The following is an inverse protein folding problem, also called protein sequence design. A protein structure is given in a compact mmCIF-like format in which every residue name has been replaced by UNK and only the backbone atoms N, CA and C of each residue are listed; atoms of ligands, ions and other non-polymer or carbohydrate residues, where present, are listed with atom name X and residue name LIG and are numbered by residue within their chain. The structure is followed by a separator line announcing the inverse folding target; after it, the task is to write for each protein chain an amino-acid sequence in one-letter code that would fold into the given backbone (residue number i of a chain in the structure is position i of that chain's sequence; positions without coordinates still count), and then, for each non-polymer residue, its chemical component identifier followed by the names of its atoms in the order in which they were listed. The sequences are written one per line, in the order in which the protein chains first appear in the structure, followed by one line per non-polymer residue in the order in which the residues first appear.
data_IF_837485468145
#
_entry.id   IF_837485468145
#
_cell.length_a   1.000
_cell.length_b   1.000
_cell.length_c   1.000
_cell.angle_alpha   90.00
_cell.angle_beta   90.00
_cell.angle_gamma   90.00
#
_symmetry.space_group_name_H-M   'P 1'
#
loop_
_entity.id
_entity.type
_entity.pdbx_description
1 polymer ?
#
# COMPACT_ATOMS: atom_id res chain seq x y z
N UNK A 1 -14.83 -44.94 -32.44
CA UNK A 1 -14.43 -43.18 -32.59
C UNK A 1 -13.88 -42.83 -32.16
N UNK A 2 -12.33 -42.49 -32.24
CA UNK A 2 -11.05 -41.86 -31.81
C UNK A 2 -11.60 -40.60 -31.18
N UNK A 3 -11.95 -40.03 -29.86
CA UNK A 3 -11.88 -38.79 -29.92
C UNK A 3 -10.53 -38.12 -29.74
N UNK A 4 -10.32 -37.21 -30.57
CA UNK A 4 -8.94 -36.87 -30.89
C UNK A 4 -8.08 -36.11 -29.98
N UNK A 5 -6.49 -36.20 -29.88
CA UNK A 5 -6.39 -35.50 -28.65
C UNK A 5 -6.44 -33.94 -28.72
N UNK A 6 -6.76 -33.26 -30.07
CA UNK A 6 -6.70 -32.04 -30.27
C UNK A 6 -8.34 -31.20 -29.60
N UNK A 7 -9.16 -32.23 -29.27
CA UNK A 7 -10.35 -31.92 -28.62
C UNK A 7 -10.00 -31.57 -27.07
N UNK A 8 -9.12 -32.66 -26.53
CA UNK A 8 -8.18 -32.30 -25.20
C UNK A 8 -7.75 -31.17 -25.03
N UNK A 9 -6.92 -31.27 -26.12
CA UNK A 9 -6.15 -29.97 -25.72
C UNK A 9 -6.55 -28.44 -26.09
N UNK A 10 -7.34 -28.39 -26.76
CA UNK A 10 -8.54 -27.45 -26.56
C UNK A 10 -9.33 -27.00 -25.58
N UNK A 11 -9.58 -28.16 -25.05
CA UNK A 11 -10.82 -28.33 -23.56
C UNK A 11 -9.87 -27.78 -22.27
N UNK A 12 -8.67 -27.60 -22.56
CA UNK A 12 -7.67 -27.75 -21.43
C UNK A 12 -7.00 -26.55 -21.69
N UNK A 13 -6.90 -25.61 -22.68
CA UNK A 13 -6.53 -24.31 -23.21
C UNK A 13 -8.00 -23.31 -22.64
N UNK A 14 -8.64 -23.91 -23.05
CA UNK A 14 -10.49 -23.03 -22.48
C UNK A 14 -10.67 -23.40 -21.14
N UNK A 15 -10.39 -24.34 -20.08
CA UNK A 15 -10.42 -24.22 -18.86
C UNK A 15 -9.29 -23.02 -18.46
N UNK A 16 -8.31 -23.03 -19.30
CA UNK A 16 -7.44 -22.14 -18.57
C UNK A 16 -7.58 -20.60 -18.80
N UNK A 17 -8.62 -19.87 -19.81
CA UNK A 17 -8.89 -19.00 -19.90
C UNK A 17 -9.97 -18.16 -18.72
N UNK A 18 -10.88 -18.95 -18.60
CA UNK A 18 -12.04 -18.67 -17.43
C UNK A 18 -11.33 -18.79 -16.09
N UNK A 19 -10.59 -19.81 -15.98
CA UNK A 19 -9.71 -19.95 -13.97
C UNK A 19 -8.95 -18.46 -14.03
N UNK A 20 -8.16 -17.97 -15.42
CA UNK A 20 -7.10 -17.55 -14.73
C UNK A 20 -8.01 -16.08 -14.91
N UNK A 21 -9.10 -15.44 -15.91
CA UNK A 21 -9.85 -14.67 -15.59
C UNK A 21 -9.97 -14.20 -14.08
N UNK A 22 -11.07 -15.61 -13.66
CA UNK A 22 -11.76 -15.58 -12.38
C UNK A 22 -10.56 -15.40 -11.04
N UNK A 23 -9.32 -15.72 -11.28
CA UNK A 23 -7.98 -15.88 -10.22
C UNK A 23 -7.80 -14.44 -10.62
N UNK A 24 -7.24 -13.32 -11.47
CA UNK A 24 -7.10 -12.20 -11.80
C UNK A 24 -8.43 -11.34 -11.39
N UNK A 25 -9.47 -11.61 -11.53
CA UNK A 25 -10.59 -10.63 -11.14
C UNK A 25 -10.79 -10.91 -9.62
N UNK A 26 -10.30 -12.00 -8.76
CA UNK A 26 -10.29 -12.47 -7.34
C UNK A 26 -9.52 -11.68 -7.07
N UNK A 27 -7.71 -11.20 -7.55
CA UNK A 27 -6.86 -9.96 -7.00
C UNK A 27 -7.05 -8.80 -6.98
N UNK A 28 -7.44 -8.12 -8.17
CA UNK A 28 -7.92 -6.80 -8.41
C UNK A 28 -9.06 -6.02 -7.08
N UNK A 29 -8.23 -5.24 -6.03
CA UNK A 29 -8.79 -3.88 -5.68
C UNK A 29 -10.17 -3.56 -6.11
N UNK A 30 -10.97 -2.94 -5.57
CA UNK A 30 -12.47 -2.39 -6.49
C UNK A 30 -12.24 -1.42 -6.87
N UNK A 31 -11.34 -0.38 -7.02
CA UNK A 31 -11.06 0.66 -8.27
C UNK A 31 -10.47 -0.13 -9.44
N UNK A 32 -9.23 -0.69 -9.58
CA UNK A 32 -9.10 -1.40 -10.80
C UNK A 32 -9.88 -2.67 -11.67
N UNK A 33 -10.70 -3.01 -10.29
CA UNK A 33 -11.75 -3.52 -11.18
C UNK A 33 -12.73 -3.01 -12.26
N UNK A 34 -13.09 -1.19 -11.73
CA UNK A 34 -14.15 -0.56 -12.36
C UNK A 34 -13.32 -0.50 -13.66
N UNK A 35 -12.14 -0.29 -13.37
CA UNK A 35 -11.13 0.28 -14.76
C UNK A 35 -11.15 -0.61 -15.98
N UNK A 36 -10.83 -1.99 -14.92
CA UNK A 36 -10.85 -3.24 -16.14
C UNK A 36 -12.42 -3.05 -16.82
N UNK A 37 -12.92 -3.52 -16.23
CA UNK A 37 -14.75 -3.90 -16.53
C UNK A 37 -15.29 -2.60 -18.06
N UNK A 38 -14.52 -1.26 -17.44
CA UNK A 38 -14.19 -0.12 -18.99
C UNK A 38 -13.51 -0.84 -19.78
N UNK A 39 -12.34 -0.83 -19.71
CA UNK A 39 -11.75 -2.13 -20.79
C UNK A 39 -12.32 -3.02 -21.49
N UNK A 40 -13.04 -3.74 -20.87
CA UNK A 40 -13.92 -4.91 -21.66
C UNK A 40 -15.14 -4.45 -21.80
N UNK A 41 -15.49 -3.29 -21.74
CA UNK A 41 -16.58 -2.74 -22.28
C UNK A 41 -16.64 -1.63 -23.58
N UNK A 42 -15.04 -1.20 -23.56
CA UNK A 42 -14.54 -0.95 -24.99
C UNK A 42 -14.09 -2.03 -26.27
N UNK A 43 -13.86 -2.98 -25.56
CA UNK A 43 -13.03 -4.61 -26.25
C UNK A 43 -14.68 -5.54 -26.79
N UNK A 44 -15.39 -4.99 -25.95
CA UNK A 44 -16.77 -6.21 -26.20
C UNK A 44 -17.82 -5.49 -26.99
N UNK A 45 -18.19 -5.44 -28.34
CA UNK A 45 -19.66 -4.48 -28.91
C UNK A 45 -21.03 -5.10 -28.16
N UNK A 46 -21.10 -5.92 -27.58
CA UNK A 46 -22.03 -7.09 -26.94
C UNK A 46 -22.77 -6.49 -25.50
N UNK A 47 -21.25 -5.41 -24.55
CA UNK A 47 -21.74 -5.78 -23.41
C UNK A 47 -21.73 -4.49 -22.98
N UNK A 48 -22.87 -3.96 -22.23
CA UNK A 48 -23.41 -2.28 -21.78
C UNK A 48 -23.79 -2.77 -20.49
N UNK A 49 -23.22 -1.51 -19.97
CA UNK A 49 -23.35 -0.95 -18.88
C UNK A 49 -25.08 -1.02 -18.15
N UNK A 50 -25.96 -1.60 -17.18
CA UNK A 50 -26.95 -0.99 -16.88
C UNK A 50 -26.85 0.15 -16.27
N UNK A 51 -27.18 1.69 -17.03
CA UNK A 51 -27.59 2.77 -15.99
C UNK A 51 -28.39 3.67 -15.48
N UNK A 52 -29.56 2.17 -15.33
CA UNK A 52 -30.72 2.18 -14.78
C UNK A 52 -30.42 2.51 -13.21
N UNK A 53 -29.61 1.88 -12.53
CA UNK A 53 -29.13 1.68 -10.98
C UNK A 53 -28.83 2.88 -10.85
N UNK A 54 -28.00 4.02 -11.52
CA UNK A 54 -27.44 5.09 -10.83
C UNK A 54 -28.46 6.07 -10.33
N UNK A 55 -30.00 5.98 -11.08
CA UNK A 55 -30.54 7.01 -10.35
C UNK A 55 -31.40 6.76 -9.06
N UNK A 56 -32.01 5.47 -8.71
CA UNK A 56 -32.61 5.24 -7.39
C UNK A 56 -32.05 5.66 -6.49
N UNK A 57 -30.76 5.38 -6.44
CA UNK A 57 -30.24 5.97 -4.62
C UNK A 57 -29.86 7.54 -4.52
N UNK A 58 -30.43 8.53 -5.03
CA UNK A 58 -30.19 9.85 -4.64
C UNK A 58 -31.36 9.94 -3.16
N UNK A 59 -31.52 9.16 -2.33
CA UNK A 59 -32.07 9.89 -1.41
C UNK A 59 -31.91 9.16 0.04
N UNK A 60 -30.48 9.04 0.05
CA UNK A 60 -30.21 9.38 1.21
C UNK A 60 -29.50 10.47 0.72
N UNK A 61 -29.31 11.92 1.96
CA UNK A 61 -28.50 12.89 2.25
C UNK A 61 -27.54 12.92 3.12
N UNK A 62 -26.15 12.60 2.22
CA UNK A 62 -25.09 12.66 2.56
C UNK A 62 -24.55 13.75 2.20
N UNK A 63 -24.26 14.65 2.72
CA UNK A 63 -23.81 16.33 2.24
C UNK A 63 -22.48 16.14 1.90
N UNK A 64 -21.58 14.77 2.47
CA UNK A 64 -20.29 13.91 2.27
C UNK A 64 -19.99 13.95 0.64
N UNK A 65 -20.85 13.72 -0.41
CA UNK A 65 -20.69 13.86 -1.21
C UNK A 65 -19.60 14.46 -1.91
N UNK A 66 -19.64 16.13 -1.58
CA UNK A 66 -19.28 17.36 -1.73
C UNK A 66 -17.49 17.18 -1.41
N UNK A 67 -17.46 16.40 -0.30
CA UNK A 67 -15.83 16.03 0.05
C UNK A 67 -15.56 14.93 -0.72
N UNK A 68 -16.07 14.57 -1.66
CA UNK A 68 -15.00 13.49 -2.94
C UNK A 68 -14.73 13.90 -3.79
N UNK A 69 -15.17 15.26 -4.17
CA UNK A 69 -14.35 15.63 -4.80
C UNK A 69 -12.49 15.46 -4.93
N UNK A 70 -11.76 14.97 -5.77
CA UNK A 70 -10.58 15.05 -5.71
C UNK A 70 -10.32 16.48 -5.52
N UNK A 71 -9.78 16.83 -4.23
CA UNK A 71 -8.76 17.93 -4.20
C UNK A 71 -7.34 17.17 -5.49
N UNK A 72 -7.29 18.01 -6.53
CA UNK A 72 -5.93 17.80 -7.38
C UNK A 72 -4.91 18.44 -6.21
N UNK A 73 -4.62 17.38 -5.36
CA UNK A 73 -3.15 17.86 -4.63
C UNK A 73 -1.92 17.54 -5.67
N UNK A 74 -1.35 18.90 -5.51
CA UNK A 74 -0.51 19.55 -6.72
C UNK A 74 0.23 18.60 -7.00
N UNK A 75 0.39 18.05 -8.29
CA UNK A 75 1.46 17.27 -8.34
C UNK A 75 3.01 18.18 -8.11
N UNK A 76 4.15 17.50 -7.55
CA UNK A 76 5.11 18.10 -7.28
C UNK A 76 5.85 19.04 -8.26
N UNK A 77 6.00 18.43 -9.41
CA UNK A 77 6.26 19.22 -10.64
C UNK A 77 5.58 20.37 -10.64
N UNK A 78 4.28 20.29 -10.76
CA UNK A 78 2.97 21.90 -11.23
C UNK A 78 3.61 22.94 -9.83
N UNK A 79 3.54 22.38 -8.71
CA UNK A 79 4.03 23.40 -7.53
C UNK A 79 5.39 23.88 -7.66
N UNK A 80 6.80 23.30 -8.52
CA UNK A 80 7.74 23.56 -8.99
C UNK A 80 7.57 24.85 -10.03
N UNK A 81 7.39 24.38 -10.73
CA UNK A 81 6.55 25.04 -11.94
C UNK A 81 5.57 26.57 -12.40
N UNK A 82 4.67 26.12 -10.59
CA UNK A 82 4.44 26.92 -10.62
C UNK A 82 5.07 28.35 -9.18
N UNK A 83 5.85 28.19 -8.80
CA UNK A 83 7.37 28.86 -8.28
C UNK A 83 7.68 29.47 -9.00
N UNK A 84 8.60 28.69 -10.23
CA UNK A 84 9.53 29.28 -10.82
C UNK A 84 8.97 30.45 -11.86
N UNK A 85 7.49 30.25 -12.23
CA UNK A 85 6.67 31.35 -12.76
C UNK A 85 6.20 32.28 -11.86
N UNK A 86 6.51 32.41 -10.42
CA UNK A 86 6.55 33.53 -9.80
C UNK A 86 7.85 34.33 -9.88
N UNK A 87 8.61 33.67 -10.00
CA UNK A 87 10.61 34.18 -9.23
C UNK A 87 11.47 34.21 -11.01
N UNK A 88 10.73 33.80 -12.22
CA UNK A 88 11.67 34.09 -13.27
C UNK A 88 11.04 34.64 -14.34
N UNK A 89 11.05 35.98 -14.59
CA UNK A 89 10.44 36.95 -15.78
C UNK A 89 11.04 36.83 -16.74
N UNK A 90 12.44 35.87 -17.11
CA UNK A 90 12.44 35.60 -18.62
C UNK A 90 11.93 34.13 -19.09
N UNK A 91 11.73 34.34 -19.95
CA UNK A 91 10.74 33.36 -20.56
C UNK A 91 11.73 32.30 -21.05
N UNK A 92 13.07 32.90 -21.90
CA UNK A 92 14.06 31.61 -21.95
C UNK A 92 14.51 30.76 -20.89
N UNK A 93 14.86 31.21 -20.01
CA UNK A 93 15.51 31.27 -18.40
C UNK A 93 14.11 29.93 -17.67
N UNK A 94 12.96 30.24 -17.45
CA UNK A 94 11.73 29.80 -17.74
C UNK A 94 11.50 28.43 -18.49
N UNK A 95 11.90 28.51 -19.96
CA UNK A 95 11.41 27.28 -20.44
C UNK A 95 12.71 26.01 -20.06
N UNK A 96 14.11 26.86 -19.90
CA UNK A 96 15.39 25.62 -19.39
C UNK A 96 15.26 25.07 -18.19
N UNK A 97 14.26 26.38 -17.47
CA UNK A 97 14.14 25.66 -15.76
C UNK A 97 12.99 24.40 -15.85
N UNK A 98 12.14 24.06 -16.65
CA UNK A 98 11.07 23.80 -16.98
C UNK A 98 11.02 22.17 -17.54
N UNK A 99 12.60 22.38 -18.18
CA UNK A 99 13.17 21.25 -18.65
C UNK A 99 13.86 20.22 -17.37
N UNK A 100 14.16 21.04 -16.39
CA UNK A 100 15.21 20.34 -15.57
C UNK A 100 14.28 19.93 -14.27
N UNK A 101 13.01 20.49 -14.20
CA UNK A 101 11.72 19.90 -13.65
C UNK A 101 11.08 18.63 -14.32
N UNK A 102 11.17 18.69 -15.35
CA UNK A 102 10.25 18.06 -16.16
C UNK A 102 11.40 16.10 -15.70
N UNK A 103 13.13 16.88 -15.79
CA UNK A 103 13.72 15.75 -15.72
C UNK A 103 14.36 15.28 -14.28
N UNK A 104 13.05 15.48 -12.88
CA UNK A 104 13.84 15.22 -11.83
C UNK A 104 13.49 13.78 -11.68
N UNK A 105 13.71 13.37 -11.06
CA UNK A 105 13.18 11.62 -10.37
C UNK A 105 12.12 12.06 -9.01
N UNK A 106 11.58 10.83 -8.84
CA UNK A 106 10.44 10.53 -7.89
C UNK A 106 10.78 11.36 -6.89
N UNK A 107 12.37 11.48 -6.26
CA UNK A 107 12.80 12.12 -4.93
C UNK A 107 12.66 13.47 -4.70
N UNK A 108 12.57 13.93 -6.26
CA UNK A 108 13.22 15.60 -6.40
C UNK A 108 14.89 15.74 -7.02
N UNK A 109 15.38 14.78 -7.16
CA UNK A 109 16.86 14.95 -7.56
C UNK A 109 17.14 15.17 -9.12
N UNK A 110 17.96 15.73 -9.49
CA UNK A 110 18.64 16.47 -10.79
C UNK A 110 19.67 14.86 -10.88
N UNK A 111 19.80 13.68 -11.54
CA UNK A 111 20.46 12.47 -11.72
C UNK A 111 21.41 12.60 -13.24
N UNK A 112 20.79 13.65 -14.27
CA UNK A 112 20.59 13.80 -15.82
C UNK A 112 22.10 14.41 -16.19
N UNK A 113 22.74 14.64 -16.86
CA UNK A 113 24.05 16.01 -17.56
C UNK A 113 23.15 16.67 -18.12
N UNK A 114 23.52 17.92 -17.66
CA UNK A 114 23.19 19.08 -17.66
C UNK A 114 23.27 19.69 -18.72
N UNK A 115 24.51 19.46 -19.53
CA UNK A 115 24.93 19.85 -20.90
C UNK A 115 24.38 19.08 -22.06
N UNK A 116 23.91 17.87 -21.27
CA UNK A 116 23.67 17.03 -22.84
C UNK A 116 21.56 17.73 -22.89
N UNK A 117 21.02 17.70 -21.59
CA UNK A 117 19.86 18.63 -21.56
C UNK A 117 19.72 19.86 -22.22
N UNK A 118 20.39 20.87 -22.04
CA UNK A 118 20.87 21.99 -22.75
C UNK A 118 21.21 21.75 -24.34
N UNK A 119 21.81 21.14 -24.63
CA UNK A 119 21.81 20.12 -26.51
C UNK A 119 20.42 20.08 -26.50
N UNK A 120 19.43 19.02 -26.06
CA UNK A 120 18.58 18.73 -26.56
C UNK A 120 17.81 19.80 -26.64
N UNK A 121 17.48 20.59 -26.00
CA UNK A 121 16.81 21.97 -25.24
C UNK A 121 17.17 23.34 -25.91
N UNK A 122 18.26 23.22 -26.85
CA UNK A 122 19.22 24.09 -27.91
C UNK A 122 19.36 25.40 -26.81
N UNK A 123 19.95 25.15 -25.28
CA UNK A 123 20.13 26.30 -24.03
C UNK A 123 21.46 26.10 -24.11
N UNK A 124 22.62 26.97 -24.06
CA UNK A 124 23.87 27.37 -23.57
C UNK A 124 24.10 26.74 -22.16
N UNK A 125 25.45 26.24 -22.04
CA UNK A 125 25.53 25.66 -20.77
C UNK A 125 25.27 26.45 -19.68
N UNK A 126 25.25 27.59 -19.76
CA UNK A 126 24.99 29.02 -18.81
C UNK A 126 23.81 28.86 -18.53
N UNK A 127 22.95 29.20 -19.59
CA UNK A 127 21.66 29.31 -19.12
C UNK A 127 20.97 27.68 -18.27
N UNK A 128 21.41 26.70 -18.45
CA UNK A 128 21.25 25.87 -18.01
C UNK A 128 21.71 25.94 -16.79
N UNK A 129 23.20 26.24 -16.14
CA UNK A 129 23.26 26.61 -14.79
C UNK A 129 22.82 27.43 -14.08
N UNK A 130 22.32 28.27 -14.73
CA UNK A 130 21.60 29.76 -14.33
C UNK A 130 19.89 29.16 -13.91
N UNK A 131 19.27 27.98 -14.67
CA UNK A 131 18.07 27.19 -15.18
C UNK A 131 18.04 26.09 -13.43
N UNK A 132 19.42 25.89 -13.39
CA UNK A 132 19.27 24.71 -12.65
C UNK A 132 19.78 25.86 -11.01
N UNK A 133 19.92 26.85 -11.10
CA UNK A 133 20.17 27.14 -9.44
C UNK A 133 18.58 27.90 -9.64
N UNK A 134 17.93 28.64 -10.00
CA UNK A 134 16.44 28.97 -10.06
C UNK A 134 15.93 27.95 -9.47
N UNK A 135 15.83 26.39 -10.08
CA UNK A 135 14.69 25.06 -9.24
C UNK A 135 15.95 24.94 -7.83
N UNK A 136 17.00 25.16 -7.58
CA UNK A 136 17.30 25.06 -6.62
C UNK A 136 16.83 25.68 -5.60
N UNK A 137 16.78 27.01 -5.94
CA UNK A 137 16.12 28.03 -5.11
C UNK A 137 14.23 28.16 -4.73
N UNK A 138 14.30 26.83 -5.16
CA UNK A 138 12.50 26.65 -5.11
C UNK A 138 12.52 26.17 -3.67
N UNK A 139 10.92 26.15 -3.11
CA UNK A 139 10.35 25.25 -2.24
C UNK A 139 10.21 24.03 -3.02
N UNK A 140 10.03 22.82 -2.29
CA UNK A 140 11.42 22.22 -1.35
C UNK A 140 12.77 22.50 -1.42
N UNK A 141 13.75 22.80 -0.16
CA UNK A 141 14.78 23.22 -0.30
C UNK A 141 16.20 21.87 -0.85
N UNK A 142 16.46 21.62 -1.74
CA UNK A 142 17.50 20.50 -2.00
C UNK A 142 16.92 20.32 -3.01
N UNK A 143 15.36 20.15 -3.85
CA UNK A 143 15.34 20.32 -5.05
C UNK A 143 16.50 19.93 -5.96
N UNK A 144 16.83 19.37 -6.95
CA UNK A 144 17.52 19.61 -8.38
C UNK A 144 18.98 19.25 -7.69
N UNK A 145 19.43 18.91 -6.53
CA UNK A 145 20.47 17.82 -5.56
C UNK A 145 20.87 16.42 -7.11
N UNK A 146 21.66 16.53 -7.13
CA UNK A 146 22.59 15.44 -7.50
C UNK A 146 22.55 14.16 -6.47
N UNK A 147 22.83 14.69 -5.65
CA UNK A 147 22.87 13.19 -4.23
C UNK A 147 22.39 13.90 -3.17
N UNK A 148 21.65 12.88 -1.85
CA UNK A 148 21.28 13.02 -0.51
C UNK A 148 21.81 14.27 0.00
N UNK A 149 23.19 14.19 -0.44
CA UNK A 149 24.38 14.45 0.51
C UNK A 149 24.38 16.29 0.22
N UNK A 150 24.13 16.61 -1.26
CA UNK A 150 24.09 17.89 -2.06
C UNK A 150 22.90 18.46 -1.47
N UNK A 151 21.73 17.92 -1.49
CA UNK A 151 20.06 18.05 -0.87
C UNK A 151 20.83 18.74 0.56
N UNK A 152 21.36 18.34 1.36
CA UNK A 152 21.41 18.24 2.73
C UNK A 152 22.11 19.75 3.00
N UNK A 153 22.68 20.09 1.93
CA UNK A 153 23.70 21.00 1.89
C UNK A 153 23.03 22.25 1.33
N UNK A 154 22.45 22.27 0.24
CA UNK A 154 20.98 23.24 -0.22
C UNK A 154 20.58 23.38 0.68
N UNK A 155 19.81 22.84 1.43
CA UNK A 155 18.84 23.07 2.85
C UNK A 155 19.46 24.19 4.18
N UNK A 156 20.65 23.34 3.95
CA UNK A 156 21.10 24.34 5.55
C UNK A 156 21.12 25.70 5.70
N UNK A 157 21.27 26.27 4.67
CA UNK A 157 21.49 28.08 4.76
C UNK A 157 20.11 28.67 5.29
N UNK A 158 18.69 27.36 4.94
CA UNK A 158 17.51 27.85 5.27
C UNK A 158 17.45 27.64 6.48
N UNK A 159 17.90 27.00 7.61
CA UNK A 159 17.18 26.39 8.51
C UNK A 159 17.77 27.47 9.71
N UNK A 160 17.22 27.45 10.34
CA UNK A 160 17.55 28.05 12.10
C UNK A 160 17.92 27.03 12.96
N UNK A 161 18.84 27.64 14.05
CA UNK A 161 19.21 27.19 14.83
C UNK A 161 20.14 25.91 14.58
N UNK A 162 21.36 25.96 13.24
CA UNK A 162 21.82 24.99 13.10
C UNK A 162 23.30 24.69 13.47
N UNK A 163 23.33 23.19 14.51
CA UNK A 163 24.86 23.55 15.59
C UNK A 163 26.08 23.38 14.93
N UNK A 164 26.67 23.92 15.16
CA UNK A 164 28.16 24.01 15.07
C UNK A 164 28.89 22.93 14.56
N UNK A 165 29.44 22.74 13.56
CA UNK A 165 30.04 21.60 13.01
C UNK A 165 29.16 20.90 11.89
N UNK A 166 27.66 20.91 12.03
CA UNK A 166 27.14 20.27 10.94
C UNK A 166 27.27 20.39 9.75
N UNK A 167 27.62 21.38 8.75
CA UNK A 167 28.08 21.42 7.39
C UNK A 167 29.30 20.99 7.25
N UNK A 168 30.20 21.15 8.26
CA UNK A 168 31.50 20.18 8.07
C UNK A 168 31.47 18.31 8.18
N UNK A 169 30.40 18.27 8.75
CA UNK A 169 30.05 16.72 9.24
C UNK A 169 29.15 16.37 7.92
N UNK A 170 28.28 16.87 7.23
CA UNK A 170 27.51 16.73 6.17
C UNK A 170 28.66 16.98 4.69
N UNK A 171 29.62 17.62 4.71
CA UNK A 171 30.42 17.87 3.34
C UNK A 171 31.71 16.71 4.11
N UNK A 172 32.23 16.24 5.31
CA UNK A 172 33.77 15.48 5.15
C UNK A 172 33.34 14.26 5.73
N UNK A 173 32.43 14.09 6.61
CA UNK A 173 32.38 12.58 7.36
C UNK A 173 30.52 11.96 6.98
N UNK A 174 30.17 12.65 5.75
CA UNK A 174 28.98 11.97 5.65
C UNK A 174 28.82 10.36 5.61
N UNK A 175 30.07 9.91 4.97
CA UNK A 175 30.00 8.30 4.86
C UNK A 175 29.79 7.36 6.80
N UNK A 176 30.54 8.52 7.27
CA UNK A 176 30.84 8.07 8.31
C UNK A 176 29.25 8.04 9.74
N UNK A 177 28.78 9.02 9.07
CA UNK A 177 27.36 9.51 9.46
C UNK A 177 26.38 8.80 9.20
N UNK A 178 26.08 8.11 7.87
CA UNK A 178 24.98 7.25 7.62
C UNK A 178 25.38 6.23 8.84
N UNK A 179 26.56 5.43 8.43
CA UNK A 179 26.66 4.47 9.35
C UNK A 179 27.22 4.47 10.42
N UNK A 180 26.55 5.75 11.52
CA UNK A 180 26.36 5.77 12.59
C UNK A 180 27.94 5.49 13.50
N UNK A 181 28.96 6.24 12.47
CA UNK A 181 30.58 5.88 13.52
C UNK A 181 30.59 7.30 14.05
N UNK A 182 29.76 7.29 15.44
CA UNK A 182 29.94 8.46 16.14
C UNK A 182 31.30 8.61 16.61
N UNK A 183 31.97 7.58 17.06
CA UNK A 183 33.38 8.21 17.96
C UNK A 183 34.22 8.40 16.77
N UNK A 184 33.93 8.02 15.44
CA UNK A 184 35.01 8.37 14.12
C UNK A 184 34.95 10.04 13.93
N UNK A 185 33.55 10.41 13.59
CA UNK A 185 33.05 11.17 13.44
C UNK A 185 33.92 12.37 14.63
N UNK A 186 33.34 12.21 16.03
CA UNK A 186 34.17 12.80 16.95
C UNK A 186 35.83 12.93 17.13
N UNK A 187 36.07 11.40 17.15
CA UNK A 187 37.92 11.97 17.28
C UNK A 187 38.60 12.90 16.00
N UNK A 188 37.53 12.32 14.56
CA UNK A 188 37.84 13.32 13.23
C UNK A 188 37.48 14.87 13.33
N UNK A 189 36.47 15.17 13.69
CA UNK A 189 35.88 16.24 13.60
C UNK A 189 36.45 17.33 14.64
N UNK A 190 36.94 16.31 15.73
CA UNK A 190 37.33 17.48 17.24
C UNK A 190 36.19 17.95 17.79
N UNK A 191 34.62 17.72 17.81
CA UNK A 191 33.86 18.06 18.66
C UNK A 191 33.51 17.11 19.88
N UNK A 192 33.07 17.61 20.22
CA UNK A 192 33.07 16.77 21.68
C UNK A 192 31.46 16.11 21.33
N UNK A 193 31.50 14.53 21.99
CA UNK A 193 30.28 13.83 22.35
C UNK A 193 28.77 14.61 22.08
N UNK A 194 28.55 15.45 22.52
CA UNK A 194 27.03 16.19 22.81
C UNK A 194 26.99 17.92 21.65
N UNK A 195 28.07 18.09 21.24
CA UNK A 195 27.93 18.58 19.67
C UNK A 195 27.49 17.55 18.65
N UNK A 196 28.15 16.73 18.62
CA UNK A 196 28.02 15.23 17.35
C UNK A 196 26.49 14.72 17.47
N UNK A 197 25.73 15.03 18.79
CA UNK A 197 24.33 14.71 19.18
C UNK A 197 23.41 15.24 18.38
N UNK A 198 23.94 16.66 19.16
CA UNK A 198 23.06 18.32 18.63
C UNK A 198 22.52 18.22 16.75
N UNK A 199 24.23 17.99 16.27
CA UNK A 199 23.81 17.53 14.95
C UNK A 199 23.37 16.44 14.63
N UNK A 200 23.21 15.40 14.81
CA UNK A 200 22.58 13.93 14.50
C UNK A 200 21.16 14.43 14.73
N UNK A 201 20.32 15.05 15.98
CA UNK A 201 19.36 15.34 16.12
C UNK A 201 18.34 16.54 15.15
N UNK A 202 19.70 17.26 15.04
CA UNK A 202 18.84 18.07 13.63
C UNK A 202 19.23 17.86 12.22
N UNK A 203 20.11 16.95 11.84
CA UNK A 203 20.07 16.56 10.86
C UNK A 203 18.95 15.10 10.11
N UNK A 204 18.44 14.88 11.89
CA UNK A 204 17.12 13.70 11.84
C UNK A 204 15.56 14.48 11.68
N UNK A 205 15.42 16.09 11.67
CA UNK A 205 14.72 16.42 11.39
C UNK A 205 14.65 17.02 10.19
N UNK A 206 15.32 17.17 9.63
CA UNK A 206 15.37 17.63 7.72
C UNK A 206 15.02 16.25 7.10
N UNK A 207 14.12 16.96 5.73
CA UNK A 207 13.70 16.07 5.11
C UNK A 207 14.93 15.58 3.04
N UNK A 208 15.79 14.53 3.57
CA UNK A 208 16.62 14.24 3.21
C UNK A 208 16.14 14.21 1.63
N UNK A 209 15.06 14.11 0.80
CA UNK A 209 14.09 13.62 0.21
C UNK A 209 13.28 14.57 -0.25
N UNK A 210 13.61 15.94 -1.19
CA UNK A 210 12.47 17.07 -1.37
C UNK A 210 10.96 16.87 -1.56
N UNK A 211 10.58 16.26 -2.68
CA UNK A 211 9.56 15.59 -3.19
C UNK A 211 9.14 14.62 -1.91
N UNK A 212 9.33 13.93 -1.24
CA UNK A 212 8.62 13.27 -0.32
C UNK A 212 7.24 13.68 0.42
N UNK A 213 7.08 15.53 0.39
CA UNK A 213 5.69 15.86 1.00
C UNK A 213 4.96 15.95 0.46
N UNK A 214 5.28 15.67 -1.17
CA UNK A 214 4.40 15.80 -2.18
C UNK A 214 4.08 14.66 -2.80
N UNK A 215 4.60 13.24 -1.91
CA UNK A 215 4.05 12.14 -2.27
C UNK A 215 3.12 11.72 -1.44
N UNK A 216 2.20 12.31 -1.40
CA UNK A 216 1.03 11.69 -1.12
C UNK A 216 0.18 10.72 -2.32
N UNK A 217 1.22 9.69 -2.29
CA UNK A 217 0.17 8.40 -2.43
C UNK A 217 -0.55 8.12 -1.23
N UNK A 218 -1.37 8.76 -0.91
CA UNK A 218 -2.61 7.77 0.35
C UNK A 218 -3.64 7.72 -1.05
N UNK A 219 -2.77 6.24 -0.59
CA UNK A 219 -3.89 5.35 -1.03
C UNK A 219 -4.78 4.92 -0.44
N UNK A 220 -5.76 5.62 -1.04
CA UNK A 220 -7.22 5.42 0.06
C UNK A 220 -7.60 4.17 -0.53
N UNK A 221 -7.81 3.41 1.01
CA UNK A 221 -7.95 2.12 1.24
C UNK A 221 -9.63 2.17 1.06
N UNK A 222 -10.19 1.41 0.19
CA UNK A 222 -11.81 1.53 -0.26
C UNK A 222 -12.37 -0.24 0.24
N UNK A 223 -12.51 -0.11 1.50
CA UNK A 223 -13.50 -1.67 2.31
C UNK A 223 -14.31 -1.80 1.24
N UNK A 224 -14.29 -2.62 0.69
CA UNK A 224 -15.30 -3.38 -0.33
C UNK A 224 -16.58 -3.54 0.42
N UNK A 225 -17.10 -4.41 1.72
CA UNK A 225 -17.56 -5.16 2.71
C UNK A 225 -17.45 -4.51 4.31
N UNK A 226 -18.82 -4.08 4.47
CA UNK A 226 -18.97 -3.34 5.87
C UNK A 226 -19.86 -4.72 6.78
N UNK A 227 -19.25 -4.86 7.87
CA UNK A 227 -20.30 -5.70 9.11
C UNK A 227 -20.93 -4.92 9.99
N UNK A 228 -22.18 -5.12 9.42
CA UNK A 228 -23.43 -4.38 10.02
C UNK A 228 -23.56 -5.39 11.64
N UNK A 229 -24.42 -4.52 12.66
CA UNK A 229 -25.03 -5.28 13.61
C UNK A 229 -26.47 -4.91 13.30
N UNK A 230 -26.85 -6.49 13.08
CA UNK A 230 -28.66 -6.68 12.98
C UNK A 230 -29.03 -7.08 14.43
N UNK A 231 -30.25 -6.84 14.65
CA UNK A 231 -30.82 -6.75 15.69
C UNK A 231 -30.96 -8.10 16.38
N UNK A 232 -31.28 -8.54 17.82
CA UNK A 232 -30.78 -9.86 18.77
C UNK A 232 -29.10 -10.38 18.60
N UNK A 233 -28.23 -8.64 18.09
CA UNK A 233 -26.82 -9.79 18.30
C UNK A 233 -26.41 -10.46 17.39
N UNK A 234 -26.95 -10.68 16.12
CA UNK A 234 -26.84 -11.17 14.89
C UNK A 234 -25.89 -9.73 13.93
N UNK A 235 -24.77 -10.51 13.67
CA UNK A 235 -23.65 -9.96 12.49
C UNK A 235 -24.21 -10.44 11.03
N UNK A 236 -24.33 -8.94 10.55
CA UNK A 236 -24.44 -9.57 8.83
C UNK A 236 -23.30 -8.31 7.85
N UNK A 237 -23.26 -8.93 6.63
CA UNK A 237 -22.62 -8.66 5.75
C UNK A 237 -23.02 -8.18 4.69
N UNK A 238 -22.71 -6.39 4.53
CA UNK A 238 -23.26 -5.58 3.65
C UNK A 238 -22.14 -5.25 2.50
N UNK A 239 -22.32 -5.37 1.24
CA UNK A 239 -21.09 -4.79 0.17
C UNK A 239 -21.47 -3.35 0.28
N UNK A 240 -20.31 -2.41 0.19
CA UNK A 240 -20.29 -1.25 0.36
C UNK A 240 -20.53 -0.66 -1.16
N UNK A 241 -19.82 -0.90 -2.32
CA UNK A 241 -20.46 -0.52 -3.58
C UNK A 241 -21.51 -2.32 -4.88
N UNK A 242 -21.39 -1.70 -4.68
CA UNK A 242 -22.22 -3.09 -5.66
C UNK A 242 -21.62 -3.29 -7.13
N UNK A 243 -21.44 -4.56 -8.27
CA UNK A 243 -20.28 -4.64 -8.74
C UNK A 243 -21.88 -3.74 -9.57
N UNK A 244 -21.20 -3.17 -11.12
CA UNK A 244 -22.06 -2.76 -12.39
C UNK A 244 -22.71 -3.67 -12.59
N UNK A 245 -23.91 -3.93 -13.16
CA UNK A 245 -24.47 -4.70 -13.67
C UNK A 245 -24.43 -4.05 -15.02
N UNK A 246 -23.79 -5.71 -15.39
CA UNK A 246 -23.56 -5.91 -17.09
C UNK A 246 -24.42 -6.07 -17.97
N UNK A 247 -25.41 -5.84 -18.63
CA UNK A 247 -26.39 -5.99 -19.47
C UNK A 247 -25.35 -6.56 -20.75
N UNK A 248 -26.16 -7.72 -21.40
CA UNK A 248 -25.92 -8.12 -22.63
C UNK A 248 -26.78 -7.64 -23.82
N UNK A 249 -25.97 -7.33 -24.74
CA UNK A 249 -27.02 -6.73 -26.12
C UNK A 249 -27.28 -7.78 -26.97
N UNK A 250 -28.68 -8.55 -26.33
CA UNK A 250 -28.86 -9.70 -27.23
C UNK A 250 -29.33 -9.49 -28.53
N UNK A 251 -30.30 -8.48 -28.76
CA UNK A 251 -30.98 -7.40 -29.87
C UNK A 251 -29.46 -7.37 -30.79
N UNK A 252 -28.16 -6.43 -30.70
CA UNK A 252 -26.99 -6.51 -31.60
C UNK A 252 -26.72 -8.17 -31.80
N UNK A 253 -26.96 -8.78 -31.14
CA UNK A 253 -26.46 -10.11 -31.28
C UNK A 253 -27.52 -11.01 -32.22
N UNK A 254 -28.17 -11.23 -32.16
CA UNK A 254 -29.98 -11.41 -33.26
C UNK A 254 -29.61 -11.06 -34.66
N UNK A 255 -29.66 -9.44 -34.26
CA UNK A 255 -29.02 -8.60 -35.54
C UNK A 255 -28.18 -9.72 -36.68
N UNK A 256 -27.06 -9.74 -36.04
CA UNK A 256 -26.15 -10.01 -36.98
C UNK A 256 -25.63 -11.62 -37.08
N UNK A 257 -26.32 -12.40 -36.18
CA UNK A 257 -25.99 -13.37 -36.54
C UNK A 257 -26.68 -14.72 -37.26
N UNK A 258 -27.94 -13.76 -38.33
CA UNK A 258 -28.44 -14.21 -39.32
C UNK A 258 -27.62 -14.01 -40.79
N UNK A 259 -26.35 -13.21 -40.27
CA UNK A 259 -26.14 -12.72 -41.73
C UNK A 259 -24.60 -13.96 -42.43
N UNK A 260 -24.62 -14.32 -43.42
CA UNK A 260 -24.11 -15.09 -44.24
C UNK A 260 -22.47 -15.25 -44.24
N UNK A 261 -21.73 -14.10 -43.32
CA UNK A 261 -20.71 -13.82 -43.08
C UNK A 261 -20.22 -15.15 -41.81
N UNK A 262 -19.09 -16.00 -42.21
CA UNK A 262 -18.70 -16.60 -40.97
C UNK A 262 -17.85 -15.76 -40.19
N UNK A 263 -17.13 -14.68 -40.73
CA UNK A 263 -16.33 -14.17 -39.81
C UNK A 263 -16.99 -13.40 -38.66
N UNK A 264 -17.73 -12.55 -39.41
CA UNK A 264 -19.00 -11.78 -38.21
C UNK A 264 -19.65 -13.01 -37.10
N UNK A 265 -20.06 -14.08 -37.59
CA UNK A 265 -20.24 -15.17 -37.04
C UNK A 265 -19.32 -15.45 -35.70
N UNK A 266 -18.49 -15.56 -36.46
CA UNK A 266 -17.02 -16.59 -35.66
C UNK A 266 -16.72 -15.45 -34.18
N UNK A 267 -16.91 -13.71 -34.48
CA UNK A 267 -16.45 -13.09 -33.96
C UNK A 267 -17.78 -12.55 -32.44
N UNK A 268 -18.66 -12.57 -32.96
CA UNK A 268 -20.17 -12.45 -31.90
C UNK A 268 -19.83 -13.65 -31.17
N UNK A 269 -19.58 -14.87 -31.52
CA UNK A 269 -19.56 -16.16 -30.56
C UNK A 269 -18.40 -15.86 -29.59
N UNK A 270 -17.28 -15.55 -30.36
CA UNK A 270 -16.01 -15.23 -29.32
C UNK A 270 -16.84 -14.34 -28.09
N UNK A 271 -17.26 -12.75 -28.57
CA UNK A 271 -17.75 -11.72 -27.98
C UNK A 271 -18.41 -12.34 -26.79
N UNK A 272 -19.78 -12.91 -27.33
CA UNK A 272 -20.64 -13.48 -26.25
C UNK A 272 -19.95 -14.45 -25.20
N UNK A 273 -19.42 -15.05 -25.57
CA UNK A 273 -17.92 -16.55 -24.50
C UNK A 273 -17.77 -15.46 -23.50
N UNK A 274 -16.80 -14.61 -24.50
CA UNK A 274 -16.09 -13.84 -23.23
C UNK A 274 -17.10 -12.82 -22.12
N UNK A 275 -18.28 -12.50 -22.85
CA UNK A 275 -19.62 -11.70 -21.53
C UNK A 275 -19.60 -12.84 -20.50
N UNK A 276 -20.26 -13.71 -20.68
CA UNK A 276 -20.32 -15.16 -20.13
C UNK A 276 -19.34 -15.71 -19.15
N UNK A 277 -18.25 -15.62 -19.60
CA UNK A 277 -16.89 -15.89 -18.91
C UNK A 277 -16.65 -14.97 -17.80
N UNK A 278 -16.90 -13.27 -17.91
CA UNK A 278 -16.91 -12.53 -17.22
C UNK A 278 -17.61 -12.33 -16.05
N UNK A 279 -19.09 -12.71 -16.52
CA UNK A 279 -19.96 -12.24 -15.45
C UNK A 279 -20.01 -13.56 -14.41
N UNK A 280 -19.87 -14.92 -15.11
CA UNK A 280 -19.30 -15.84 -14.20
C UNK A 280 -18.20 -15.36 -13.00
N UNK A 281 -17.21 -15.14 -13.56
CA UNK A 281 -16.43 -14.64 -12.52
C UNK A 281 -16.27 -13.59 -11.68
N UNK A 282 -17.29 -12.15 -12.12
CA UNK A 282 -17.99 -11.54 -11.12
C UNK A 282 -18.75 -12.00 -9.89
N UNK A 283 -19.48 -13.10 -10.36
CA UNK A 283 -20.27 -14.03 -8.95
C UNK A 283 -19.58 -14.66 -8.76
N UNK A 284 -18.74 -15.46 -9.07
CA UNK A 284 -17.68 -16.13 -8.38
C UNK A 284 -16.54 -15.24 -7.42
N UNK A 285 -16.42 -13.95 -7.78
CA UNK A 285 -15.94 -13.05 -6.94
C UNK A 285 -16.67 -12.88 -5.59
N UNK A 286 -17.92 -12.50 -5.90
CA UNK A 286 -18.97 -11.95 -4.83
C UNK A 286 -19.00 -12.98 -4.04
N UNK A 287 -19.30 -14.13 -4.76
CA UNK A 287 -19.76 -15.47 -3.71
C UNK A 287 -18.61 -16.01 -2.81
N UNK A 288 -17.30 -15.74 -3.13
CA UNK A 288 -15.98 -16.36 -2.72
C UNK A 288 -15.86 -15.11 -1.33
N UNK A 289 -15.74 -14.08 -1.66
CA UNK A 289 -15.84 -12.78 -0.52
C UNK A 289 -16.78 -12.99 0.14
N UNK A 290 -18.26 -13.11 -0.19
CA UNK A 290 -19.10 -13.52 1.10
C UNK A 290 -19.05 -14.97 2.09
N UNK A 291 -18.48 -15.87 1.34
CA UNK A 291 -18.26 -17.17 2.14
C UNK A 291 -16.99 -16.90 2.93
N UNK A 292 -16.21 -16.34 2.26
CA UNK A 292 -14.92 -16.31 3.03
C UNK A 292 -14.68 -15.58 4.83
N UNK A 293 -15.74 -14.17 4.16
CA UNK A 293 -15.96 -12.83 5.59
C UNK A 293 -16.78 -13.61 6.31
N UNK A 294 -18.21 -14.73 5.98
CA UNK A 294 -18.95 -14.86 6.69
C UNK A 294 -18.28 -15.81 7.93
N UNK A 295 -17.55 -16.69 7.33
CA UNK A 295 -16.41 -18.02 8.08
C UNK A 295 -15.79 -17.33 9.15
N UNK A 296 -14.91 -15.87 8.45
CA UNK A 296 -14.45 -15.50 9.37
C UNK A 296 -15.22 -14.78 10.76
N UNK A 297 -16.49 -13.93 10.44
CA UNK A 297 -17.45 -13.40 11.54
C UNK A 297 -17.90 -14.73 12.32
N UNK A 298 -18.35 -16.26 11.74
CA UNK A 298 -18.27 -17.18 12.76
C UNK A 298 -17.46 -17.55 13.44
N UNK A 299 -15.84 -17.69 13.29
CA UNK A 299 -14.69 -17.61 14.15
C UNK A 299 -14.42 -16.68 15.06
N UNK A 300 -14.44 -15.39 14.55
CA UNK A 300 -14.17 -14.22 15.31
C UNK A 300 -15.37 -13.33 16.44
N UNK A 301 -16.60 -14.30 16.20
CA UNK A 301 -17.66 -13.49 17.05
C UNK A 301 -17.62 -12.37 17.61
N UNK A 302 -16.53 -13.24 18.62
CA UNK A 302 -16.43 -12.42 20.23
C UNK A 302 -15.58 -10.91 19.92
N UNK A 303 -14.93 -11.18 18.75
CA UNK A 303 -14.44 -9.73 18.38
C UNK A 303 -15.03 -8.49 18.17
N UNK A 304 -15.72 -9.51 16.91
CA UNK A 304 -17.05 -8.66 16.43
C UNK A 304 -18.38 -7.89 17.44
N UNK A 305 -18.41 -8.43 18.03
CA UNK A 305 -19.48 -8.33 19.38
C UNK A 305 -19.45 -7.56 20.84
N UNK A 306 -17.52 -8.17 21.04
CA UNK A 306 -17.50 -7.24 22.43
C UNK A 306 -15.96 -7.10 22.67
N UNK A 307 -15.21 -6.52 21.23
CA UNK A 307 -14.23 -5.88 21.16
C UNK A 307 -12.93 -7.11 22.19
N UNK A 308 -13.35 -8.21 22.19
CA UNK A 308 -12.16 -9.60 22.75
C UNK A 308 -11.35 -9.79 21.91
N UNK A 309 -10.36 -10.84 22.18
CA UNK A 309 -9.31 -10.64 21.77
C UNK A 309 -9.60 -11.89 20.41
N UNK A 310 -8.46 -11.94 19.10
CA UNK A 310 -8.56 -12.77 17.80
C UNK A 310 -8.41 -14.21 17.99
N UNK A 311 -9.07 -14.68 17.65
CA UNK A 311 -8.72 -16.35 17.59
C UNK A 311 -8.00 -16.32 16.46
N UNK A 312 -7.35 -17.60 16.94
CA UNK A 312 -6.35 -18.17 15.95
C UNK A 312 -7.35 -19.15 14.58
N UNK A 313 -6.64 -18.69 13.42
CA UNK A 313 -7.55 -18.85 11.95
C UNK A 313 -6.59 -18.76 10.72
N UNK A 314 -6.54 -19.80 10.68
CA UNK A 314 -5.13 -20.23 9.17
C UNK A 314 -6.55 -20.16 7.87
N UNK A 315 -5.38 -19.66 6.51
CA UNK A 315 -6.45 -20.16 5.89
C UNK A 315 -6.64 -21.52 5.19
N UNK A 316 -6.08 -22.39 5.95
CA UNK A 316 -6.37 -23.86 5.49
C UNK A 316 -7.75 -23.83 6.30
N UNK A 317 -7.97 -23.62 7.33
CA UNK A 317 -9.33 -23.50 8.08
C UNK A 317 -10.60 -23.16 7.39
N UNK A 318 -10.08 -21.92 7.38
CA UNK A 318 -11.33 -21.00 6.03
C UNK A 318 -11.29 -22.05 4.84
N UNK A 319 -10.57 -22.47 4.06
CA UNK A 319 -10.45 -23.29 3.04
C UNK A 319 -10.89 -24.56 3.24
N UNK A 320 -11.02 -25.38 3.97
CA UNK A 320 -11.39 -26.45 4.67
C UNK A 320 -13.09 -25.95 4.71
N UNK A 321 -13.58 -25.24 5.78
CA UNK A 321 -15.10 -25.23 5.69
C UNK A 321 -15.74 -24.25 4.38
N UNK A 322 -14.91 -23.54 3.90
CA UNK A 322 -15.60 -23.31 2.73
C UNK A 322 -16.07 -24.15 0.94
N UNK A 323 -15.06 -24.58 1.41
CA UNK A 323 -14.73 -25.85 0.21
C UNK A 323 -13.92 -25.15 -1.16
N UNK A 324 -13.93 -23.68 -0.93
CA UNK A 324 -12.96 -23.24 -1.75
C UNK A 324 -11.55 -23.65 -1.54
N UNK A 325 -10.49 -23.15 -3.19
CA UNK A 325 -8.97 -23.92 -3.10
C UNK A 325 -8.19 -22.88 -2.30
N UNK A 326 -7.15 -23.39 -1.67
CA UNK A 326 -6.18 -22.50 -0.60
C UNK A 326 -5.91 -21.16 -1.58
N UNK A 327 -5.42 -21.25 -2.67
CA UNK A 327 -5.61 -19.95 -3.81
C UNK A 327 -6.53 -18.61 -3.89
N UNK A 328 -7.46 -19.34 -3.66
CA UNK A 328 -9.16 -18.54 -3.66
C UNK A 328 -8.86 -17.73 -2.68
N UNK A 329 -8.62 -18.34 -1.45
CA UNK A 329 -8.88 -17.88 0.06
C UNK A 329 -7.57 -17.14 0.20
N UNK A 330 -6.56 -17.09 -0.27
CA UNK A 330 -5.23 -16.40 0.18
C UNK A 330 -5.54 -14.88 -0.56
N UNK A 331 -6.15 -14.83 -2.14
CA UNK A 331 -6.34 -14.07 -2.70
C UNK A 331 -7.60 -13.30 -2.24
N UNK A 332 -8.55 -13.68 -1.81
CA UNK A 332 -9.43 -13.54 -0.99
C UNK A 332 -9.08 -12.45 -0.07
N UNK A 333 -8.47 -13.20 0.74
CA UNK A 333 -7.68 -12.30 2.39
C UNK A 333 -6.63 -11.10 1.96
N UNK A 334 -6.13 -11.33 0.78
CA UNK A 334 -4.82 -10.24 0.00
C UNK A 334 -5.76 -8.88 -0.18
N UNK A 335 -4.74 -7.87 0.18
CA UNK A 335 -5.33 -6.29 -0.40
C UNK A 335 -7.03 -6.30 0.07
N UNK A 336 -7.62 -6.60 0.76
CA UNK A 336 -9.14 -6.72 0.91
C UNK A 336 -9.00 -6.15 2.76
N UNK A 337 -10.44 -5.32 2.72
CA UNK A 337 -10.45 -4.72 3.83
C UNK A 337 -12.24 -4.70 4.12
N UNK A 338 -12.80 -4.20 5.23
CA UNK A 338 -13.68 -4.65 5.88
C UNK A 338 -14.15 -3.86 7.02
N UNK A 339 -15.14 -2.17 6.71
CA UNK A 339 -15.56 -1.49 7.40
C UNK A 339 -16.34 -2.33 8.44
N UNK A 340 -16.10 -2.12 9.98
CA UNK A 340 -17.13 -2.41 10.91
C UNK A 340 -16.77 -1.17 12.01
N UNK A 341 -17.46 -1.00 12.52
CA UNK A 341 -18.04 0.58 13.71
C UNK A 341 -17.12 1.79 12.86
N UNK A 342 -17.66 1.72 11.77
CA UNK A 342 -16.45 3.40 11.71
C UNK A 342 -15.02 3.17 11.33
N UNK A 343 -14.52 2.14 11.31
CA UNK A 343 -13.13 1.94 11.47
C UNK A 343 -12.87 0.82 9.99
N UNK A 344 -11.47 0.85 9.70
CA UNK A 344 -11.50 -0.43 8.39
C UNK A 344 -10.32 -1.22 8.80
N UNK A 345 -10.40 -2.32 8.67
CA UNK A 345 -9.48 -3.52 9.06
C UNK A 345 -9.50 -4.12 7.94
N UNK A 346 -7.83 -4.70 7.93
CA UNK A 346 -7.46 -5.86 6.27
C UNK A 346 -8.09 -6.96 6.78
N UNK A 347 -8.59 -7.92 5.62
CA UNK A 347 -9.33 -9.62 6.01
C UNK A 347 -7.94 -10.05 6.49
N UNK A 348 -6.85 -10.00 6.00
CA UNK A 348 -5.94 -10.82 7.34
C UNK A 348 -5.63 -10.17 8.43
N UNK A 349 -6.19 -9.53 8.74
CA UNK A 349 -6.13 -9.12 10.86
C UNK A 349 -6.86 -9.70 11.78
N UNK A 350 -7.73 -10.71 10.98
CA UNK A 350 -8.68 -11.71 11.37
C UNK A 350 -8.04 -13.24 11.28
N UNK A 351 -6.59 -13.12 10.65
CA UNK A 351 -5.94 -14.56 10.59
C UNK A 351 -4.69 -14.51 11.40
N UNK A 352 -4.45 -15.26 12.22
CA UNK A 352 -3.20 -15.55 13.37
C UNK A 352 -3.38 -17.12 13.21
N UNK A 353 -1.89 -17.06 13.60
CA UNK A 353 -1.29 -18.87 14.34
C UNK A 353 -1.82 -18.86 15.34
N UNK A 354 -1.82 -20.36 15.94
CA UNK A 354 -2.61 -20.66 17.29
C UNK A 354 -1.24 -20.57 18.26
N UNK A 355 -1.26 -20.46 19.30
CA UNK A 355 -0.38 -20.67 20.28
C UNK A 355 -0.79 -21.26 21.23
N UNK A 356 0.11 -22.44 21.92
CA UNK A 356 -0.84 -23.29 22.98
C UNK A 356 -0.75 -22.38 24.44
N UNK A 357 -1.72 -22.63 25.13
CA UNK A 357 -1.87 -22.22 26.58
C UNK A 357 -1.49 -23.47 27.12
N UNK A 358 -0.41 -23.26 28.27
CA UNK A 358 -0.28 -24.58 28.93
C UNK A 358 -1.52 -24.72 30.33
N UNK A 359 -1.51 -26.32 29.99
CA UNK A 359 -2.03 -27.22 31.48
C UNK A 359 -4.01 -26.85 31.27
N UNK A 360 -5.05 -27.51 30.84
CA UNK A 360 -6.13 -27.73 30.62
C UNK A 360 -7.27 -26.74 30.47
N UNK A 361 -7.56 -27.35 29.51
CA UNK A 361 -9.14 -26.69 28.35
C UNK A 361 -8.81 -25.06 28.59
N UNK A 362 -7.84 -24.62 28.30
CA UNK A 362 -8.14 -22.69 27.96
C UNK A 362 -8.32 -23.09 25.98
N UNK A 363 -8.64 -22.19 25.64
CA UNK A 363 -8.70 -21.86 24.16
C UNK A 363 -7.38 -21.22 23.53
N UNK A 364 -6.78 -21.62 22.50
CA UNK A 364 -5.59 -21.31 21.84
C UNK A 364 -5.35 -19.90 21.91
N UNK A 365 -4.51 -18.73 21.85
CA UNK A 365 -4.72 -17.97 22.05
C UNK A 365 -4.11 -16.97 20.57
N UNK A 366 -4.48 -16.38 19.74
CA UNK A 366 -3.75 -15.67 18.33
C UNK A 366 -2.11 -15.03 18.38
N UNK A 367 -1.35 -15.28 17.58
CA UNK A 367 0.03 -14.83 17.82
C UNK A 367 -0.58 -12.97 17.53
N UNK A 368 -1.25 -12.54 17.05
CA UNK A 368 -1.81 -11.15 17.71
C UNK A 368 -1.96 -11.04 19.21
N UNK A 369 -2.81 -11.60 19.97
CA UNK A 369 -2.72 -11.35 21.78
C UNK A 369 -1.19 -11.53 22.28
N UNK A 370 -0.41 -12.53 21.86
CA UNK A 370 1.11 -12.97 22.57
C UNK A 370 1.75 -11.41 21.88
N UNK A 371 1.82 -10.81 20.61
CA UNK A 371 2.44 -9.64 20.21
C UNK A 371 2.19 -8.43 21.12
N UNK A 372 0.44 -8.40 21.14
CA UNK A 372 -0.16 -7.94 21.86
C UNK A 372 1.04 -7.50 23.92
N UNK A 373 0.97 -8.34 24.03
CA UNK A 373 1.01 -8.64 25.45
C UNK A 373 2.61 -8.58 25.26
N UNK A 374 3.63 -8.87 24.20
CA UNK A 374 4.96 -8.66 24.42
C UNK A 374 5.34 -6.98 24.25
N UNK A 375 4.41 -6.32 23.60
CA UNK A 375 4.32 -4.79 23.73
C UNK A 375 3.92 -4.00 25.03
N UNK A 376 3.17 -4.43 25.27
CA UNK A 376 2.52 -4.00 26.29
C UNK A 376 3.91 -4.27 27.79
N UNK A 377 4.54 -5.59 27.65
CA UNK A 377 5.77 -6.09 28.72
C UNK A 377 6.68 -4.99 28.15
N UNK A 378 7.21 -4.60 27.23
CA UNK A 378 8.45 -4.07 26.95
C UNK A 378 7.99 -2.63 27.06
N UNK A 379 6.97 -1.84 27.16
CA UNK A 379 6.68 -0.61 27.66
C UNK A 379 6.37 -0.35 28.88
N UNK A 380 5.72 -1.59 29.34
CA UNK A 380 6.02 -1.13 31.21
C UNK A 380 7.91 -2.18 31.77
N UNK A 381 8.97 -2.04 30.99
CA UNK A 381 9.69 -2.39 31.20
C UNK A 381 10.75 -1.57 31.92
N UNK A 382 12.10 -2.00 32.88
CA UNK A 382 12.99 -1.14 33.82
C UNK A 382 13.83 -0.72 32.40
N UNK A 383 13.85 0.59 32.03
CA UNK A 383 14.84 0.97 30.91
C UNK A 383 16.17 0.75 31.20
N UNK A 384 16.94 1.11 32.56
CA UNK A 384 17.72 0.61 32.72
C UNK A 384 18.30 -0.96 32.91
N UNK A 385 17.13 -1.52 33.04
CA UNK A 385 17.54 -3.46 32.62
C UNK A 385 16.32 -3.58 32.02
N UNK A 386 16.25 -3.41 30.63
CA UNK A 386 15.32 -4.33 29.57
C UNK A 386 15.13 -5.49 29.80
N UNK A 387 14.06 -6.08 29.73
CA UNK A 387 14.12 -7.48 29.61
C UNK A 387 14.34 -8.15 28.38
N UNK A 388 15.13 -9.61 28.83
CA UNK A 388 15.98 -10.25 27.87
C UNK A 388 14.71 -11.15 27.22
N UNK A 389 14.95 -11.95 25.88
CA UNK A 389 14.17 -12.93 25.11
C UNK A 389 13.73 -13.91 26.39
N UNK A 390 14.43 -14.52 26.89
CA UNK A 390 14.48 -15.36 27.86
C UNK A 390 13.36 -14.87 29.04
N UNK A 391 13.46 -13.91 29.63
CA UNK A 391 12.86 -13.55 31.02
C UNK A 391 11.74 -12.62 30.41
N UNK A 392 10.98 -12.28 29.03
CA UNK A 392 10.10 -12.31 28.67
C UNK A 392 9.09 -13.41 28.14
N UNK A 393 9.89 -14.68 28.41
CA UNK A 393 8.92 -15.97 28.23
C UNK A 393 8.61 -16.16 29.25
N UNK A 394 9.41 -16.24 30.32
CA UNK A 394 9.04 -16.42 31.91
C UNK A 394 8.01 -15.98 32.43
N UNK A 395 8.34 -14.23 32.27
CA UNK A 395 6.84 -13.80 32.42
C UNK A 395 5.72 -14.05 31.23
N UNK A 396 5.56 -14.64 30.53
CA UNK A 396 4.74 -14.50 29.43
C UNK A 396 4.03 -16.57 29.84
N UNK A 397 4.81 -17.64 30.29
CA UNK A 397 4.63 -18.31 31.43
C UNK A 397 3.76 -18.27 32.64
N UNK A 398 3.60 -17.10 33.28
CA UNK A 398 3.15 -16.78 34.38
C UNK A 398 1.86 -16.35 33.96
N UNK A 399 1.84 -16.05 32.63
CA UNK A 399 -0.17 -15.75 32.21
C UNK A 399 -0.42 -16.77 31.33
N UNK A 400 0.34 -18.11 31.24
CA UNK A 400 0.11 -19.33 31.07
C UNK A 400 0.01 -19.46 28.98
N UNK A 401 1.01 -18.62 28.53
CA UNK A 401 1.29 -18.46 27.18
C UNK A 401 2.69 -19.46 27.12
N UNK A 402 2.44 -20.74 26.81
CA UNK A 402 3.86 -21.81 26.56
C UNK A 402 4.41 -21.36 25.35
N UNK A 403 5.86 -20.18 24.76
CA UNK A 403 6.24 -19.72 23.94
C UNK A 403 7.95 -20.17 24.27
N UNK A 404 8.55 -19.99 22.86
CA UNK A 404 9.42 -20.53 23.33
C UNK A 404 10.56 -19.42 22.97
N UNK A 405 11.82 -19.06 22.97
CA UNK A 405 12.94 -17.59 23.07
C UNK A 405 12.69 -17.43 21.64
N UNK A 406 12.79 -18.38 21.09
CA UNK A 406 12.78 -18.11 19.35
C UNK A 406 12.02 -18.00 19.13
N UNK A 407 10.35 -17.97 19.70
CA UNK A 407 9.14 -17.83 18.78
C UNK A 407 9.10 -16.08 19.38
N UNK A 408 9.49 -15.68 20.63
CA UNK A 408 9.61 -14.44 21.44
C UNK A 408 10.82 -13.32 20.31
N UNK A 409 12.25 -14.08 19.73
CA UNK A 409 12.52 -12.96 19.19
C UNK A 409 11.74 -13.16 17.63
N UNK A 410 11.35 -14.10 17.36
CA UNK A 410 10.84 -13.45 15.54
C UNK A 410 9.45 -12.39 16.20
N UNK A 411 8.47 -12.72 16.88
CA UNK A 411 7.66 -12.00 17.10
C UNK A 411 8.18 -10.66 17.12
N UNK A 412 9.20 -10.05 17.98
CA UNK A 412 10.04 -9.07 18.53
C UNK A 412 10.38 -7.95 16.98
N UNK A 413 11.10 -9.26 16.33
CA UNK A 413 11.85 -8.52 15.10
C UNK A 413 10.74 -8.17 13.77
N UNK A 414 9.45 -9.01 14.15
CA UNK A 414 8.24 -8.19 13.50
C UNK A 414 7.80 -7.18 13.51
N UNK A 415 7.89 -6.67 14.84
CA UNK A 415 7.21 -5.62 15.39
C UNK A 415 8.81 -4.61 15.45
N UNK A 416 9.23 -4.64 15.03
CA UNK A 416 10.99 -3.61 15.10
C UNK A 416 11.12 -3.26 15.96
N UNK A 417 11.16 -4.09 17.45
CA UNK A 417 11.55 -4.43 18.43
C UNK A 417 13.40 -4.46 18.15
N UNK A 418 14.24 -3.68 18.89
CA UNK A 418 15.56 -4.23 18.90
C UNK A 418 15.91 -5.20 20.15
N UNK A 419 16.95 -5.88 20.41
CA UNK A 419 17.02 -6.91 21.21
C UNK A 419 17.84 -6.26 22.90
N UNK A 420 17.51 -6.47 24.10
CA UNK A 420 17.37 -6.15 25.17
C UNK A 420 19.03 -4.81 25.56
N UNK A 421 19.86 -5.51 25.03
CA UNK A 421 21.06 -4.67 24.74
C UNK A 421 21.26 -4.07 23.99
N UNK A 422 20.61 -3.38 22.81
CA UNK A 422 20.71 -2.84 21.92
C UNK A 422 19.19 -0.97 22.23
N UNK A 423 18.07 -1.84 22.99
CA UNK A 423 16.97 -0.92 23.70
C UNK A 423 17.86 -0.18 25.03
N UNK A 424 18.79 -1.15 25.72
CA UNK A 424 19.47 -0.69 26.95
C UNK A 424 20.04 0.86 26.39
N UNK A 425 21.41 0.41 24.93
CA UNK A 425 21.57 1.89 24.62
C UNK A 425 21.12 2.45 24.20
N UNK A 426 19.74 1.82 23.22
CA UNK A 426 18.66 3.56 22.95
C UNK A 426 18.12 4.25 24.27
N UNK A 427 17.88 3.84 25.17
CA UNK A 427 17.54 4.12 26.40
C UNK A 427 18.37 5.13 26.88
N UNK A 428 19.94 4.81 27.08
CA UNK A 428 20.34 5.51 27.85
C UNK A 428 21.19 6.88 27.21
N UNK A 429 20.79 6.44 25.55
CA UNK A 429 21.06 7.87 24.48
C UNK A 429 19.96 8.41 24.50
#
# INVERSE_FOLDING_TARGET
MMIGPELILEQQIKLNQRQLLSMKLLALPMQNLHEFIQEKIVENPLLELDDSFSKEKNSYSDERFWEQIPDRSRSFESVLLQELRMHISSTRLYEAAKLIVCSLDTRGFFLGDLAKLGEIGGFSPDEMKRALAAVRACEPFGVGASSVQESLLIQLPHQTNVPEGTEMIIKKYFSEFLHSKWDVIERKSGLSFKAVKAVRDFIKKMSPYPAHQFMDNVQYIHPEVEIISLEKGKLGIRFLEELPSLIYRSDLYELYNNTEDKEIRSFLLKHKKNYLILQEALVYRRMSIMKVIQYILQVQKHFFLQYGDIKPLLQKDISLATGLSASTVSRVCHERYVLFKGKIYAVQDFLGRAYVCGAKKKEPVSDKFVMQQLKNLIQGEDKLRPLSDQEICSVLEKYKISISRRTVTKLRLKLNIPNSSMRRRQYLL
#
